data_IF_918704014861
#
_entry.id   IF_918704014861
#
_cell.length_a   1.000
_cell.length_b   1.000
_cell.length_c   1.000
_cell.angle_alpha   90.00
_cell.angle_beta   90.00
_cell.angle_gamma   90.00
#
_symmetry.space_group_name_H-M   'P 1'
#
loop_
_entity.id
_entity.type
_entity.pdbx_description
1 polymer ?
#
# COMPACT_ATOMS: atom_id res chain seq x y z
N UNK A 1 12.06 -11.98 36.68
CA UNK A 1 10.57 -11.44 36.11
C UNK A 1 10.36 -9.93 35.64
N UNK A 2 9.55 -10.08 34.91
CA UNK A 2 9.07 -8.56 34.31
C UNK A 2 7.89 -8.30 34.19
N UNK A 3 7.34 -6.65 35.11
CA UNK A 3 6.22 -6.58 34.90
C UNK A 3 5.60 -6.12 33.79
N UNK A 4 4.20 -6.54 33.56
CA UNK A 4 3.74 -6.24 32.51
C UNK A 4 2.09 -6.21 32.98
N UNK A 5 1.49 -5.36 32.40
CA UNK A 5 -0.21 -5.48 32.56
C UNK A 5 -1.22 -5.60 31.28
N UNK A 6 -0.39 -6.59 30.49
CA UNK A 6 -1.77 -7.28 29.60
C UNK A 6 -3.08 -5.93 28.87
N UNK A 7 -2.28 -5.13 28.43
CA UNK A 7 -3.17 -3.40 28.36
C UNK A 7 -3.72 -4.08 27.07
N UNK A 8 -5.35 -3.75 27.29
CA UNK A 8 -6.16 -4.09 26.17
C UNK A 8 -6.50 -2.70 25.64
N UNK A 9 -6.77 -1.35 26.32
CA UNK A 9 -7.87 -0.33 25.82
C UNK A 9 -6.95 0.64 27.21
N UNK A 10 -6.98 2.10 26.60
CA UNK A 10 -6.35 3.41 27.17
C UNK A 10 -6.82 3.35 28.18
N UNK A 11 -7.98 3.77 28.88
CA UNK A 11 -8.17 4.18 30.20
C UNK A 11 -8.85 3.32 30.52
N UNK A 12 -9.20 3.28 32.23
CA UNK A 12 -10.23 2.30 32.57
C UNK A 12 -11.59 2.44 32.28
N UNK A 13 -12.32 3.54 31.96
CA UNK A 13 -13.70 3.95 31.95
C UNK A 13 -13.86 3.32 30.38
N UNK A 14 -12.79 3.36 29.78
CA UNK A 14 -12.92 2.00 28.23
C UNK A 14 -12.98 0.42 28.84
N UNK A 15 -13.26 -0.23 29.62
CA UNK A 15 -13.35 -1.47 29.82
C UNK A 15 -14.84 -1.90 29.33
N UNK A 16 -15.73 -0.88 29.52
CA UNK A 16 -17.29 -1.38 28.97
C UNK A 16 -17.48 -1.12 27.14
N UNK A 17 -16.78 -0.30 26.90
CA UNK A 17 -16.81 -0.01 25.37
C UNK A 17 -15.68 -2.11 24.68
N UNK A 18 -14.62 -1.94 25.28
CA UNK A 18 -13.59 -3.07 25.17
C UNK A 18 -14.41 -4.13 24.80
N UNK A 19 -15.42 -4.41 26.33
CA UNK A 19 -16.61 -5.79 26.55
C UNK A 19 -17.87 -5.84 25.06
N UNK A 20 -17.68 -4.51 24.49
CA UNK A 20 -18.82 -4.50 23.41
C UNK A 20 -17.98 -4.64 22.34
N UNK A 21 -16.83 -4.29 22.02
CA UNK A 21 -15.79 -4.64 21.11
C UNK A 21 -15.78 -6.09 20.89
N UNK A 22 -15.54 -7.08 22.11
CA UNK A 22 -15.42 -8.47 21.90
C UNK A 22 -16.89 -9.02 21.93
N UNK A 23 -17.97 -8.59 22.36
CA UNK A 23 -19.49 -8.99 22.20
C UNK A 23 -19.37 -8.89 20.34
N UNK A 24 -18.96 -7.82 19.93
CA UNK A 24 -19.03 -7.83 18.23
C UNK A 24 -18.56 -8.42 17.58
N UNK A 25 -16.92 -8.83 17.92
CA UNK A 25 -16.15 -9.65 17.40
C UNK A 25 -16.42 -11.14 17.65
N UNK A 26 -16.82 -11.47 18.71
CA UNK A 26 -17.40 -12.88 18.60
C UNK A 26 -19.09 -13.03 18.58
N UNK A 27 -19.65 -11.96 18.05
CA UNK A 27 -20.71 -12.32 17.54
C UNK A 27 -22.09 -12.85 18.26
N UNK A 28 -22.03 -12.09 19.86
CA UNK A 28 -22.67 -12.55 20.90
C UNK A 28 -23.21 -11.05 22.14
N UNK A 29 -24.15 -11.38 22.13
CA UNK A 29 -24.75 -9.93 23.52
C UNK A 29 -24.16 -9.97 24.69
N UNK A 30 -24.39 -8.81 25.02
CA UNK A 30 -23.96 -8.76 26.60
C UNK A 30 -24.58 -9.29 27.39
N UNK A 31 -26.03 -9.28 27.08
CA UNK A 31 -26.90 -10.59 27.80
C UNK A 31 -26.43 -11.79 28.01
N UNK A 32 -25.85 -12.15 27.14
CA UNK A 32 -25.04 -13.86 27.24
C UNK A 32 -23.82 -13.79 28.58
N UNK A 33 -24.33 -14.89 28.91
CA UNK A 33 -23.66 -15.29 30.41
C UNK A 33 -22.83 -16.15 30.58
N UNK A 34 -22.51 -16.57 28.75
CA UNK A 34 -21.48 -17.22 28.63
C UNK A 34 -20.43 -16.81 27.18
N UNK A 35 -21.02 -15.50 26.94
CA UNK A 35 -20.20 -14.46 26.23
C UNK A 35 -18.63 -14.53 27.18
N UNK A 36 -17.78 -14.13 25.83
CA UNK A 36 -16.34 -14.21 26.30
C UNK A 36 -16.32 -12.58 26.96
N UNK A 37 -15.82 -12.17 28.06
CA UNK A 37 -15.19 -11.44 29.07
C UNK A 37 -14.53 -11.50 29.54
N UNK A 38 -13.42 -9.87 29.95
CA UNK A 38 -12.13 -10.44 30.67
C UNK A 38 -12.43 -10.59 32.19
N UNK A 39 -11.82 -10.46 32.72
CA UNK A 39 -11.90 -10.83 34.40
C UNK A 39 -12.29 -9.77 35.18
N UNK A 40 -12.39 -8.79 34.50
CA UNK A 40 -12.30 -6.95 35.43
C UNK A 40 -12.34 -6.21 34.29
N UNK A 41 -12.09 -4.60 34.83
CA UNK A 41 -11.65 -3.39 34.17
C UNK A 41 -10.35 -3.25 34.22
N UNK A 42 -9.16 -3.96 34.66
CA UNK A 42 -8.00 -3.94 34.81
C UNK A 42 -7.12 -3.46 34.00
N UNK A 43 -7.32 -3.86 32.78
CA UNK A 43 -7.02 -4.17 31.65
C UNK A 43 -6.09 -2.89 30.85
N UNK A 44 -6.79 -1.81 31.45
CA UNK A 44 -6.19 0.14 30.88
C UNK A 44 -4.33 -0.21 30.68
N UNK A 45 -4.14 1.18 30.14
CA UNK A 45 -2.56 1.38 30.16
C UNK A 45 -2.24 2.27 31.77
N UNK A 46 -1.54 1.48 32.80
CA UNK A 46 -2.00 2.16 34.14
C UNK A 46 -0.85 3.03 34.10
N UNK A 47 -0.65 4.19 35.06
CA UNK A 47 0.35 5.11 35.25
C UNK A 47 1.16 4.42 36.02
N UNK A 48 2.74 4.72 35.83
CA UNK A 48 3.83 4.37 36.58
C UNK A 48 3.72 3.97 38.26
N UNK A 49 2.89 4.93 39.10
CA UNK A 49 2.66 5.36 40.42
C UNK A 49 1.85 3.64 40.62
N UNK A 50 0.71 3.23 39.64
CA UNK A 50 -0.24 2.38 39.89
C UNK A 50 0.47 1.23 39.76
N UNK A 51 1.15 0.68 38.52
CA UNK A 51 2.37 -0.37 38.50
C UNK A 51 3.10 -0.68 39.61
N UNK A 52 4.05 0.02 40.04
CA UNK A 52 4.63 0.49 41.26
C UNK A 52 4.03 -0.37 42.62
N UNK A 53 2.87 0.42 42.91
CA UNK A 53 2.32 -0.27 43.64
C UNK A 53 2.04 -1.25 43.78
N UNK A 54 1.33 -1.92 42.66
CA UNK A 54 0.65 -3.01 42.18
C UNK A 54 2.48 -4.15 42.53
N UNK A 55 3.09 -3.91 41.94
CA UNK A 55 4.67 -4.70 42.37
C UNK A 55 5.49 -4.33 43.16
N UNK A 56 5.00 -3.89 44.29
CA UNK A 56 5.67 -3.24 45.78
C UNK A 56 6.42 -4.36 46.06
N UNK A 57 6.06 -5.49 46.16
CA UNK A 57 6.47 -6.66 46.91
C UNK A 57 8.05 -7.05 45.76
N UNK A 58 7.89 -7.10 44.48
CA UNK A 58 8.87 -7.47 43.52
C UNK A 58 9.33 -6.05 42.77
N UNK A 59 10.11 -5.01 43.37
CA UNK A 59 10.02 -4.15 42.75
C UNK A 59 11.28 -4.22 41.67
N UNK A 60 12.24 -5.26 41.18
CA UNK A 60 12.77 -5.72 40.21
C UNK A 60 12.20 -6.28 39.13
N UNK A 61 10.85 -6.52 38.92
CA UNK A 61 10.25 -6.83 37.96
C UNK A 61 9.93 -5.69 37.37
N UNK A 62 9.30 -4.20 37.69
CA UNK A 62 9.14 -3.19 37.33
C UNK A 62 11.17 -2.15 36.28
N UNK A 63 11.77 -2.26 37.28
CA UNK A 63 13.28 -2.19 36.78
C UNK A 63 13.57 -2.85 35.60
N UNK A 64 13.17 -4.03 35.54
CA UNK A 64 13.78 -5.22 34.52
C UNK A 64 12.75 -4.81 32.95
N UNK A 65 11.78 -4.19 33.31
CA UNK A 65 10.74 -3.71 32.01
C UNK A 65 11.61 -2.31 31.56
N UNK A 66 11.84 -1.85 32.09
CA UNK A 66 12.98 -0.51 31.88
C UNK A 66 14.09 -0.71 31.57
N UNK A 67 14.75 -1.43 31.92
CA UNK A 67 16.16 -2.48 31.19
C UNK A 67 16.11 -3.02 30.09
N UNK A 68 14.71 -3.69 29.99
CA UNK A 68 14.67 -4.36 28.65
C UNK A 68 14.04 -3.42 27.38
N UNK A 69 13.53 -2.48 27.54
CA UNK A 69 13.27 -1.10 27.03
C UNK A 69 13.97 -0.39 26.51
N UNK A 70 15.11 -0.03 27.52
CA UNK A 70 16.61 0.21 27.35
C UNK A 70 17.51 -0.50 26.50
N UNK A 71 17.26 -1.48 26.43
CA UNK A 71 17.95 -2.78 25.54
C UNK A 71 17.32 -3.31 23.75
N UNK A 72 16.35 -2.69 23.71
CA UNK A 72 15.29 -2.10 22.30
C UNK A 72 15.40 -1.25 21.56
N UNK A 73 16.69 -1.59 20.61
CA UNK A 73 16.78 -0.52 19.44
C UNK A 73 16.75 -1.55 17.84
N UNK A 74 15.29 -1.06 17.57
CA UNK A 74 15.28 -1.44 16.15
C UNK A 74 14.70 -0.11 15.77
N UNK A 75 15.60 0.01 14.36
CA UNK A 75 15.77 1.05 14.01
C UNK A 75 15.15 0.49 11.71
N UNK A 76 13.88 0.84 11.68
CA UNK A 76 13.30 0.48 10.29
C UNK A 76 13.37 1.95 9.66
N UNK A 77 14.19 1.76 8.30
CA UNK A 77 14.74 2.86 7.52
C UNK A 77 13.11 2.55 6.80
N UNK A 78 12.48 4.02 6.38
CA UNK A 78 11.48 3.68 5.51
C UNK A 78 11.73 4.90 4.01
N UNK A 79 11.31 4.36 3.07
CA UNK A 79 11.79 5.65 1.48
C UNK A 79 12.85 5.03 0.72
N UNK A 80 13.20 4.05 1.29
CA UNK A 80 13.79 3.12 0.74
C UNK A 80 13.58 2.66 -0.33
N UNK A 81 13.66 2.96 -1.79
CA UNK A 81 12.94 1.89 -3.09
C UNK A 81 13.66 0.76 -3.52
N UNK A 82 13.04 -0.25 -3.51
CA UNK A 82 13.61 -1.48 -3.80
C UNK A 82 12.86 -1.73 -5.21
N UNK A 83 13.31 -1.29 -6.69
CA UNK A 83 12.79 -1.73 -7.45
C UNK A 83 13.15 -3.24 -8.36
N UNK A 84 12.20 -4.01 -8.61
CA UNK A 84 12.80 -5.31 -9.29
C UNK A 84 13.49 -5.04 -10.78
N UNK A 85 14.49 -5.70 -10.86
CA UNK A 85 15.24 -5.76 -12.02
C UNK A 85 14.65 -6.96 -12.91
N UNK A 86 14.33 -5.89 -14.44
CA UNK A 86 14.15 -6.64 -15.41
C UNK A 86 15.25 -7.44 -16.30
N UNK A 87 15.33 -8.74 -16.78
CA UNK A 87 16.26 -9.25 -18.02
C UNK A 87 16.59 -8.23 -18.78
N UNK A 88 17.58 -7.38 -18.83
CA UNK A 88 17.73 -6.53 -19.77
C UNK A 88 19.22 -7.87 -21.42
N UNK A 89 18.75 -7.09 -22.38
CA UNK A 89 19.47 -7.27 -23.48
C UNK A 89 20.89 -6.94 -22.80
N UNK A 90 21.55 -8.16 -23.90
CA UNK A 90 23.71 -8.08 -23.17
C UNK A 90 24.06 -6.79 -23.33
N UNK A 91 25.25 -6.21 -22.77
CA UNK A 91 25.60 -4.38 -23.01
C UNK A 91 24.75 -3.36 -22.88
N UNK A 92 23.62 -3.76 -22.54
CA UNK A 92 22.67 -2.30 -22.37
C UNK A 92 22.21 -2.15 -20.85
N UNK A 93 22.39 -0.95 -20.68
CA UNK A 93 21.51 -0.57 -19.50
C UNK A 93 20.25 -0.17 -19.33
N UNK A 94 19.52 -0.37 -18.45
CA UNK A 94 18.17 0.09 -18.18
C UNK A 94 17.40 1.55 -18.68
N UNK A 95 18.33 2.38 -18.86
CA UNK A 95 17.98 3.92 -18.98
C UNK A 95 18.00 3.56 -21.12
N UNK A 96 19.20 2.78 -21.37
CA UNK A 96 19.43 2.60 -23.17
C UNK A 96 18.46 1.74 -23.49
N UNK A 97 17.95 0.83 -22.81
CA UNK A 97 16.84 -0.01 -23.40
C UNK A 97 15.73 0.40 -23.29
N UNK A 98 15.19 1.54 -22.35
CA UNK A 98 13.86 2.40 -22.06
C UNK A 98 13.74 2.88 -23.23
N UNK A 99 14.86 3.97 -23.89
CA UNK A 99 15.21 5.25 -24.07
C UNK A 99 14.88 3.78 -26.21
N UNK A 100 15.04 2.80 -26.40
CA UNK A 100 15.74 2.18 -27.14
C UNK A 100 14.02 1.75 -27.94
N UNK A 101 13.03 1.23 -26.88
CA UNK A 101 11.84 1.28 -26.53
C UNK A 101 10.77 1.81 -27.31
N UNK A 102 11.34 3.30 -26.86
CA UNK A 102 10.73 4.31 -27.26
C UNK A 102 10.86 4.77 -28.50
N UNK A 103 11.81 4.89 -28.88
CA UNK A 103 12.49 5.58 -30.48
C UNK A 103 11.82 4.34 -31.37
N UNK A 104 11.83 3.47 -30.84
CA UNK A 104 10.95 1.86 -31.45
C UNK A 104 9.25 2.24 -31.73
N UNK A 105 9.12 2.35 -30.61
CA UNK A 105 7.08 2.68 -30.47
C UNK A 105 6.87 4.35 -31.09
N UNK A 106 7.70 5.20 -31.19
CA UNK A 106 7.54 6.66 -31.46
C UNK A 106 6.80 6.79 -32.67
N UNK A 107 7.50 5.67 -34.37
CA UNK A 107 6.89 6.33 -35.20
C UNK A 107 5.62 5.50 -35.49
N UNK A 108 4.72 4.73 -34.25
CA UNK A 108 3.69 3.70 -34.83
C UNK A 108 2.18 5.10 -34.24
N UNK A 109 2.90 5.98 -33.42
CA UNK A 109 1.59 6.98 -32.45
C UNK A 109 2.20 8.23 -33.30
N UNK A 110 3.43 8.53 -34.11
CA UNK A 110 3.68 9.77 -34.39
C UNK A 110 4.24 9.21 -35.84
N UNK A 111 3.73 9.26 -37.23
CA UNK A 111 4.27 8.74 -38.39
C UNK A 111 5.34 9.89 -38.70
N UNK A 112 5.35 11.11 -38.19
CA UNK A 112 5.85 12.22 -38.39
C UNK A 112 6.24 13.02 -37.36
N UNK A 113 7.32 12.65 -36.55
CA UNK A 113 7.18 12.95 -35.49
C UNK A 113 8.25 14.92 -35.64
N UNK A 114 6.96 15.70 -34.94
CA UNK A 114 7.65 16.85 -35.02
C UNK A 114 8.68 17.50 -34.38
N UNK A 115 9.34 18.09 -34.28
CA UNK A 115 10.81 18.85 -33.03
C UNK A 115 10.01 18.86 -31.87
N UNK A 116 9.14 19.50 -31.46
CA UNK A 116 8.27 19.27 -30.08
C UNK A 116 8.00 18.05 -29.92
N UNK A 117 7.48 17.09 -30.71
CA UNK A 117 7.33 15.82 -30.18
C UNK A 117 8.55 15.11 -29.27
N UNK A 118 9.77 15.01 -30.60
CA UNK A 118 11.26 14.48 -30.22
C UNK A 118 11.88 15.17 -29.18
N UNK A 119 11.71 16.76 -28.89
CA UNK A 119 12.30 17.32 -27.31
C UNK A 119 11.48 17.12 -26.27
N UNK A 120 9.71 16.50 -26.38
CA UNK A 120 9.68 16.08 -24.66
C UNK A 120 10.16 15.15 -25.19
N UNK A 121 10.13 13.99 -25.81
CA UNK A 121 10.30 12.56 -25.48
C UNK A 121 12.29 12.69 -24.78
N UNK A 122 12.71 13.40 -25.25
CA UNK A 122 14.20 13.32 -24.96
C UNK A 122 14.46 13.91 -23.73
N UNK A 123 13.78 15.23 -23.17
CA UNK A 123 13.06 15.48 -22.08
C UNK A 123 12.92 14.41 -21.05
N UNK A 124 11.80 13.66 -21.15
CA UNK A 124 11.44 12.58 -20.43
C UNK A 124 12.12 11.63 -20.07
N UNK A 125 12.73 11.33 -21.10
CA UNK A 125 13.75 10.36 -20.76
C UNK A 125 15.20 10.43 -19.99
N UNK A 126 15.35 11.85 -20.20
CA UNK A 126 16.62 12.82 -19.35
C UNK A 126 15.70 12.47 -17.76
N UNK A 127 14.86 13.04 -17.53
CA UNK A 127 14.36 13.17 -16.46
C UNK A 127 14.02 11.92 -15.60
N UNK A 128 13.96 10.54 -16.48
CA UNK A 128 13.37 9.45 -15.96
C UNK A 128 15.45 9.08 -15.62
N UNK A 129 15.97 8.92 -16.34
CA UNK A 129 17.04 8.94 -16.02
C UNK A 129 18.31 9.04 -14.49
N UNK A 130 17.63 10.48 -14.51
CA UNK A 130 18.15 11.37 -13.46
C UNK A 130 17.19 10.96 -12.33
N UNK A 131 16.22 10.97 -12.21
CA UNK A 131 15.56 9.58 -11.12
C UNK A 131 15.79 8.52 -11.25
N UNK A 132 16.60 7.97 -11.64
CA UNK A 132 16.70 6.40 -11.63
C UNK A 132 15.68 5.53 -11.51
N UNK A 133 14.60 5.81 -12.47
CA UNK A 133 13.34 4.92 -12.21
C UNK A 133 13.14 4.44 -13.57
N UNK A 134 14.63 3.89 -14.18
CA UNK A 134 13.69 3.25 -15.60
C UNK A 134 13.81 1.97 -15.56
N UNK A 135 14.28 1.43 -14.58
CA UNK A 135 14.01 -0.69 -14.06
C UNK A 135 12.66 -0.55 -13.74
N UNK A 136 11.62 0.75 -12.91
CA UNK A 136 10.39 0.99 -13.09
C UNK A 136 9.20 0.72 -14.41
N UNK A 137 9.85 1.45 -15.36
CA UNK A 137 8.94 1.63 -16.10
C UNK A 137 9.37 0.81 -17.12
N UNK A 138 10.08 -0.12 -17.10
CA UNK A 138 10.48 -1.26 -17.75
C UNK A 138 9.67 -2.57 -17.28
N UNK A 139 9.54 -3.02 -16.17
CA UNK A 139 8.92 -3.41 -15.35
C UNK A 139 7.17 -3.27 -15.59
N UNK A 140 6.82 -2.60 -15.77
CA UNK A 140 5.36 -1.86 -16.23
C UNK A 140 5.26 -1.90 -17.70
N UNK A 141 5.83 -1.68 -18.60
CA UNK A 141 5.96 -1.96 -19.76
C UNK A 141 5.80 -3.63 -20.06
N UNK A 142 7.00 -4.05 -19.10
CA UNK A 142 6.66 -5.76 -19.52
C UNK A 142 4.94 -6.38 -18.76
N UNK A 143 4.54 -6.15 -18.17
CA UNK A 143 3.34 -6.62 -17.61
C UNK A 143 2.43 -6.38 -18.40
N UNK A 144 2.78 -4.81 -18.75
CA UNK A 144 1.74 -4.61 -19.94
C UNK A 144 1.84 -5.38 -21.20
N UNK A 145 3.15 -5.59 -22.28
CA UNK A 145 3.47 -5.85 -23.21
C UNK A 145 2.58 -7.27 -22.87
N UNK A 146 3.12 -8.15 -21.51
CA UNK A 146 1.98 -9.47 -21.13
C UNK A 146 0.64 -9.61 -21.72
N UNK A 147 0.24 -8.77 -21.09
CA UNK A 147 -1.37 -8.53 -20.83
C UNK A 147 -1.69 -8.25 -22.42
N UNK A 148 -0.87 -7.19 -23.41
CA UNK A 148 -1.33 -7.00 -25.02
C UNK A 148 -1.57 -8.69 -25.58
N UNK A 149 -0.20 -9.09 -25.75
CA UNK A 149 0.12 -10.32 -25.87
C UNK A 149 -1.01 -11.44 -25.94
N UNK A 150 -1.85 -11.76 -24.38
CA UNK A 150 -2.73 -12.16 -24.00
C UNK A 150 -4.06 -12.24 -24.48
N UNK A 151 -4.39 -10.56 -25.30
CA UNK A 151 -5.16 -9.53 -25.45
C UNK A 151 -6.57 -9.53 -23.86
N UNK A 152 -5.67 -9.21 -22.78
CA UNK A 152 -6.31 -8.94 -21.27
C UNK A 152 -6.65 -7.30 -21.63
N UNK A 153 -7.38 -7.26 -21.71
CA UNK A 153 -7.90 -5.29 -21.28
C UNK A 153 -7.08 -5.09 -20.08
N UNK A 154 -6.79 -3.94 -20.53
CA UNK A 154 -6.08 -3.11 -19.53
C UNK A 154 -6.54 -1.59 -19.51
N UNK A 155 -6.53 -0.66 -18.65
CA UNK A 155 -6.82 0.63 -18.54
C UNK A 155 -5.44 1.67 -17.12
N UNK A 156 -5.22 2.69 -17.59
CA UNK A 156 -4.37 3.86 -17.04
C UNK A 156 -4.84 4.71 -16.55
N UNK A 157 -4.89 4.67 -15.32
CA UNK A 157 -5.34 6.17 -14.38
C UNK A 157 -4.35 7.56 -13.78
N UNK A 158 -4.80 7.85 -13.35
CA UNK A 158 -3.72 9.07 -12.91
C UNK A 158 -3.06 10.16 -13.66
N UNK A 159 -1.67 10.53 -13.06
CA UNK A 159 -0.85 11.67 -14.10
C UNK A 159 -0.03 10.73 -14.86
N UNK A 160 -0.31 9.52 -14.79
CA UNK A 160 0.72 8.47 -16.00
C UNK A 160 0.44 8.79 -17.25
N UNK A 161 -1.29 9.04 -17.39
CA UNK A 161 -1.56 9.35 -18.94
C UNK A 161 -0.74 10.75 -19.47
N UNK A 162 0.31 11.42 -19.07
CA UNK A 162 0.48 12.97 -19.12
C UNK A 162 2.05 12.50 -19.75
N UNK A 163 2.49 10.81 -19.44
CA UNK A 163 3.59 11.31 -19.93
C UNK A 163 3.72 10.35 -21.35
N UNK A 164 4.60 11.13 -22.36
CA UNK A 164 4.91 10.28 -23.74
C UNK A 164 5.80 9.09 -23.91
N UNK A 165 6.79 8.86 -22.96
CA UNK A 165 7.69 7.65 -23.00
C UNK A 165 6.27 6.44 -22.54
N UNK A 166 5.42 7.16 -21.71
CA UNK A 166 4.26 6.01 -21.24
C UNK A 166 3.57 5.75 -22.68
N UNK A 167 3.22 6.76 -23.66
CA UNK A 167 2.34 6.34 -24.84
C UNK A 167 3.12 5.88 -26.03
N UNK A 168 4.34 6.05 -25.83
CA UNK A 168 5.54 5.33 -26.56
C UNK A 168 5.71 4.09 -26.22
N UNK A 169 5.50 3.67 -25.68
CA UNK A 169 5.69 2.20 -24.39
C UNK A 169 4.33 1.74 -24.93
N UNK A 170 3.36 2.36 -24.91
CA UNK A 170 1.65 1.90 -25.58
C UNK A 170 1.20 1.54 -24.01
N UNK A 171 1.82 1.90 -22.86
CA UNK A 171 1.35 1.68 -21.32
C UNK A 171 0.11 2.47 -21.27
N UNK A 172 -0.12 3.61 -22.16
CA UNK A 172 -1.33 4.56 -22.10
C UNK A 172 -1.67 5.22 -24.02
N UNK A 173 -2.98 5.22 -24.16
CA UNK A 173 -3.29 5.07 -25.38
C UNK A 173 -3.84 6.50 -25.37
N UNK A 174 -3.82 7.67 -24.70
CA UNK A 174 -4.14 9.16 -24.30
C UNK A 174 -2.55 9.71 -24.95
N UNK A 175 -2.77 10.81 -26.23
CA UNK A 175 -1.81 11.61 -26.43
C UNK A 175 -1.35 12.80 -25.43
N UNK A 176 -0.55 12.57 -24.98
CA UNK A 176 -0.50 13.57 -23.70
C UNK A 176 0.07 15.10 -24.53
N UNK A 177 0.44 15.01 -25.85
CA UNK A 177 0.89 16.50 -26.41
C UNK A 177 -0.43 17.26 -27.28
N UNK A 178 -1.60 16.27 -27.83
CA UNK A 178 -2.77 16.44 -28.26
C UNK A 178 -3.81 17.36 -27.17
N UNK A 179 -3.55 16.75 -25.62
CA UNK A 179 -4.31 16.96 -24.55
C UNK A 179 -3.78 17.90 -23.81
N UNK A 180 -2.63 18.56 -23.99
CA UNK A 180 -1.58 19.65 -23.43
C UNK A 180 -1.50 19.04 -22.03
N UNK A 181 -1.03 17.71 -21.69
CA UNK A 181 -0.95 17.06 -20.38
C UNK A 181 0.57 17.73 -20.37
N UNK A 182 0.88 17.96 -18.70
CA UNK A 182 1.79 18.25 -18.42
C UNK A 182 2.29 17.03 -17.31
N UNK A 183 3.88 17.14 -17.86
CA UNK A 183 4.45 15.43 -17.65
C UNK A 183 4.84 15.86 -16.02
N UNK A 184 5.32 17.31 -15.60
CA UNK A 184 5.41 17.11 -14.21
C UNK A 184 4.65 17.48 -12.79
N UNK A 185 3.52 16.74 -13.75
CA UNK A 185 2.48 16.40 -12.56
C UNK A 185 2.77 15.10 -12.50
N UNK A 186 3.67 14.22 -13.35
CA UNK A 186 3.77 13.09 -13.09
C UNK A 186 4.78 12.64 -12.42
N UNK A 187 5.78 12.71 -13.19
CA UNK A 187 7.05 13.21 -12.62
C UNK A 187 7.95 14.00 -12.75
N UNK A 188 9.02 14.92 -11.48
CA UNK A 188 9.20 16.12 -11.17
C UNK A 188 10.52 16.00 -10.63
N UNK A 189 11.56 16.23 -11.27
CA UNK A 189 13.22 16.77 -10.68
C UNK A 189 13.22 17.07 -9.30
N UNK A 190 12.91 18.21 -9.37
CA UNK A 190 12.68 18.83 -7.67
C UNK A 190 11.85 17.82 -6.62
N UNK A 191 10.83 17.03 -7.14
CA UNK A 191 10.40 15.75 -5.97
C UNK A 191 11.24 14.72 -6.38
N UNK A 192 11.86 13.86 -5.86
CA UNK A 192 12.36 12.54 -5.91
C UNK A 192 11.36 11.73 -5.80
N UNK A 193 10.26 11.80 -5.46
CA UNK A 193 9.10 10.81 -5.38
C UNK A 193 8.85 9.66 -6.47
N UNK A 194 8.78 8.78 -6.01
CA UNK A 194 8.01 7.11 -6.88
C UNK A 194 7.09 7.89 -7.22
N UNK A 195 7.20 7.55 -8.96
CA UNK A 195 5.86 8.22 -9.89
C UNK A 195 5.21 6.53 -9.50
N UNK A 196 3.63 7.03 -9.36
CA UNK A 196 2.56 5.99 -9.39
C UNK A 196 1.74 5.98 -10.36
N UNK A 197 1.99 4.26 -10.79
CA UNK A 197 1.28 3.69 -12.71
C UNK A 197 0.10 3.11 -11.59
N UNK A 198 -0.72 3.41 -11.71
CA UNK A 198 -2.25 2.62 -11.33
C UNK A 198 -2.48 2.07 -12.75
N UNK A 199 -2.43 0.43 -12.76
CA UNK A 199 -3.11 -0.35 -14.06
C UNK A 199 -4.20 -0.89 -13.24
N UNK A 200 -5.05 -0.56 -14.07
CA UNK A 200 -6.44 -1.60 -14.07
C UNK A 200 -6.96 -2.62 -15.01
N UNK A 201 -6.83 -4.01 -14.81
CA UNK A 201 -6.92 -5.06 -15.67
C UNK A 201 -8.25 -5.58 -15.59
N UNK A 202 -8.85 -6.12 -16.79
CA UNK A 202 -9.69 -6.71 -16.72
C UNK A 202 -10.23 -7.92 -15.65
N UNK A 203 -11.24 -7.89 -15.05
CA UNK A 203 -11.44 -8.40 -13.60
C UNK A 203 -11.44 -9.85 -13.63
N UNK A 204 -11.61 -10.65 -14.62
CA UNK A 204 -12.13 -12.29 -14.56
C UNK A 204 -10.61 -12.64 -15.17
N UNK A 205 -9.51 -11.96 -15.52
CA UNK A 205 -8.37 -12.18 -16.02
C UNK A 205 -7.11 -11.40 -15.12
N UNK A 206 -7.69 -10.66 -14.39
CA UNK A 206 -6.21 -10.12 -13.46
C UNK A 206 -5.44 -11.24 -12.78
N UNK A 207 -6.03 -12.37 -12.44
CA UNK A 207 -5.18 -13.62 -11.43
C UNK A 207 -4.46 -14.13 -12.65
N UNK A 208 -4.38 -14.04 -13.98
CA UNK A 208 -3.59 -14.35 -15.10
C UNK A 208 -2.34 -13.20 -15.07
N UNK A 209 -2.68 -11.84 -15.27
CA UNK A 209 -0.89 -11.07 -14.53
C UNK A 209 -0.49 -11.12 -13.57
N UNK A 210 -1.40 -11.35 -12.07
CA UNK A 210 -0.64 -11.82 -10.80
C UNK A 210 0.29 -13.24 -10.87
N UNK A 211 -0.04 -14.02 -11.77
CA UNK A 211 0.43 -15.09 -12.42
C UNK A 211 1.58 -15.04 -12.53
N UNK A 212 1.51 -14.20 -13.61
CA UNK A 212 2.54 -13.80 -14.65
C UNK A 212 3.82 -12.92 -14.14
N UNK A 213 3.42 -12.10 -13.40
CA UNK A 213 4.31 -11.25 -12.08
C UNK A 213 5.24 -11.76 -11.52
N UNK A 214 4.08 -13.07 -10.50
CA UNK A 214 5.13 -14.18 -9.24
C UNK A 214 6.19 -15.07 -10.16
N UNK A 215 5.40 -15.76 -11.38
CA UNK A 215 6.59 -16.40 -12.28
C UNK A 215 7.24 -15.58 -13.00
N UNK A 216 7.39 -14.24 -12.80
CA UNK A 216 8.65 -13.51 -13.73
C UNK A 216 9.46 -13.05 -12.38
N UNK A 217 8.97 -12.82 -11.45
CA UNK A 217 9.86 -11.65 -10.75
C UNK A 217 10.09 -12.71 -9.10
N UNK A 218 9.60 -13.75 -8.79
CA UNK A 218 9.91 -14.67 -8.00
C UNK A 218 8.35 -14.72 -7.14
N UNK A 219 7.82 -15.98 -6.64
CA UNK A 219 7.04 -16.43 -6.39
C UNK A 219 7.12 -15.85 -4.44
N UNK A 220 8.47 -15.32 -4.33
CA UNK A 220 9.00 -15.03 -2.55
C UNK A 220 9.09 -13.89 -2.64
N UNK A 221 8.87 -12.52 -3.76
CA UNK A 221 9.31 -11.10 -4.33
C UNK A 221 7.49 -10.87 -4.37
N UNK A 222 6.59 -11.51 -4.73
CA UNK A 222 5.44 -10.81 -5.14
C UNK A 222 4.16 -11.45 -4.14
N UNK A 223 3.57 -10.37 -3.41
CA UNK A 223 2.39 -10.27 -2.32
C UNK A 223 1.38 -9.80 -2.63
N UNK A 224 0.47 -9.80 -2.34
CA UNK A 224 -1.07 -8.82 -2.12
C UNK A 224 -0.74 -7.99 -1.07
N UNK A 225 -1.30 -6.60 -0.94
CA UNK A 225 -1.32 -5.62 -0.24
C UNK A 225 -2.91 -5.73 0.33
N UNK A 226 -2.57 -6.03 1.58
CA UNK A 226 -3.74 -6.29 2.44
C UNK A 226 -4.54 -4.83 2.65
N UNK A 227 -5.90 -5.00 2.71
CA UNK A 227 -6.48 -3.81 3.00
C UNK A 227 -7.39 -4.19 4.60
N UNK A 228 -7.20 -3.35 5.37
CA UNK A 228 -8.11 -3.02 6.69
C UNK A 228 -9.33 -2.93 6.95
N UNK A 229 -10.44 -3.61 6.81
CA UNK A 229 -11.79 -3.20 6.96
C UNK A 229 -11.65 -2.23 8.04
N UNK A 230 -12.26 -1.12 8.52
CA UNK A 230 -12.57 -0.24 9.37
C UNK A 230 -14.24 -0.08 9.61
N UNK A 231 -14.97 0.10 10.86
CA UNK A 231 -16.01 0.24 10.99
C UNK A 231 -16.50 1.41 11.02
N UNK A 232 -16.95 2.07 9.73
CA UNK A 232 -17.92 3.52 9.60
C UNK A 232 -18.67 3.69 10.16
N UNK A 233 -19.12 4.81 10.13
CA UNK A 233 -20.09 4.68 11.66
C UNK A 233 -21.58 4.46 11.55
N UNK A 234 -21.79 3.75 10.54
CA UNK A 234 -23.43 3.44 10.43
C UNK A 234 -23.05 1.77 10.62
N UNK A 235 -22.13 1.64 10.68
CA UNK A 235 -21.53 0.10 10.75
C UNK A 235 -21.40 -0.11 12.24
N UNK A 236 -20.61 1.03 12.82
CA UNK A 236 -20.83 0.88 13.88
C UNK A 236 -21.75 1.10 15.47
N UNK A 237 -22.77 1.98 14.76
CA UNK A 237 -23.98 1.78 15.46
C UNK A 237 -24.48 0.75 15.34
N UNK A 238 -24.86 0.39 14.12
CA UNK A 238 -25.30 -1.37 13.79
C UNK A 238 -24.74 -2.45 14.89
N UNK A 239 -23.43 -2.51 15.20
CA UNK A 239 -22.72 -3.87 15.48
C UNK A 239 -23.11 -3.56 16.62
N UNK A 240 -22.99 -1.92 17.82
CA UNK A 240 -23.46 -1.67 18.77
C UNK A 240 -24.43 -2.37 19.38
N UNK A 241 -25.40 -1.68 18.54
CA UNK A 241 -26.63 -1.60 18.81
C UNK A 241 -26.89 -3.16 18.56
N UNK A 242 -26.78 -4.22 18.23
CA UNK A 242 -26.44 -5.81 17.76
C UNK A 242 -26.29 -5.95 19.18
N UNK A 243 -24.53 -6.20 19.56
CA UNK A 243 -24.13 -6.01 20.92
C UNK A 243 -24.80 -5.47 21.90
N UNK A 244 -25.92 -4.53 22.14
CA UNK A 244 -26.46 -4.25 22.96
C UNK A 244 -28.01 -5.19 23.01
N UNK A 245 -27.82 -5.97 22.22
CA UNK A 245 -29.42 -6.63 22.21
C UNK A 245 -30.36 -5.52 21.80
N UNK A 246 -30.45 -4.88 21.09
CA UNK A 246 -31.49 -3.67 20.44
C UNK A 246 -32.08 -4.43 18.92
N UNK A 247 -32.96 -4.48 18.76
CA UNK A 247 -33.96 -4.35 17.56
C UNK A 247 -33.42 -3.89 16.62
N UNK A 248 -32.71 -4.50 15.51
CA UNK A 248 -32.23 -3.85 14.32
C UNK A 248 -33.25 -3.00 13.97
N UNK A 249 -34.67 -2.88 13.61
CA UNK A 249 -35.18 -1.57 13.11
C UNK A 249 -35.45 -0.68 13.95
N UNK A 250 -34.63 -0.26 15.38
CA UNK A 250 -34.49 0.71 16.06
C UNK A 250 -33.13 1.23 16.19
N UNK A 251 -32.27 0.25 15.78
CA UNK A 251 -30.81 0.55 15.47
C UNK A 251 -30.44 1.55 13.73
N UNK A 252 -31.58 1.07 13.08
CA UNK A 252 -31.54 1.17 11.88
C UNK A 252 -32.15 2.80 11.42
N UNK A 253 -33.08 3.41 12.12
CA UNK A 253 -33.84 4.52 12.54
C UNK A 253 -33.15 6.01 12.75
#
# INVERSE_FOLDING_TARGET
>A
MVATNDVHYVDQEDASAHDLLLCIGTNSSIHDEKRMKMAGDFFYLKPPSEMIELFKDIPQAIENTERIAGMCNLKLEFGRLYLPEIELPEEKTADQFLADLCYEGLPQYYPQPTPEIEQRLSYELEVIKQTQFANYFLVVWDIISFARKHNILFGVRGSAAASIVLHCLGITEVDPIENKLVFERFLNLERREMPDIDLDFEDDRRDEVISYVSQKYGQDHVAQIITFGTLGARAALRDVGRALGMPYSEVDR
#
